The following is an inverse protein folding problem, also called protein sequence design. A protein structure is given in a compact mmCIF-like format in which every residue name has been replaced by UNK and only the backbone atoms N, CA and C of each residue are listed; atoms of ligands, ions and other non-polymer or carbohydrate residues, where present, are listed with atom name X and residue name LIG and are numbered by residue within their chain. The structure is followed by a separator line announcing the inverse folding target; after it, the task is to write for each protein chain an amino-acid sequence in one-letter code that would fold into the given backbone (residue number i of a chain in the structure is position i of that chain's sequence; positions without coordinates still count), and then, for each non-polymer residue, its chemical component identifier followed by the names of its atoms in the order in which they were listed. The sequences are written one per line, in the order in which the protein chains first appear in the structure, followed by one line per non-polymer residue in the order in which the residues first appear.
data_IF_178625342428
#
_entry.id   IF_178625342428
#
_cell.length_a   1.000
_cell.length_b   1.000
_cell.length_c   1.000
_cell.angle_alpha   90.00
_cell.angle_beta   90.00
_cell.angle_gamma   90.00
#
_symmetry.space_group_name_H-M   'P 1'
#
loop_
_entity.id
_entity.type
_entity.pdbx_description
1 polymer ?
#
# COMPACT_ATOMS: atom_id res chain seq x y z
N UNK A 1 17.42 -54.39 39.25
CA UNK A 1 17.89 -52.63 39.63
C UNK A 1 18.85 -52.06 38.86
N UNK A 2 18.24 -51.22 37.94
CA UNK A 2 18.86 -49.84 37.43
C UNK A 2 19.90 -50.11 36.81
N UNK A 3 20.26 -50.44 35.55
CA UNK A 3 20.31 -48.80 34.36
C UNK A 3 20.32 -49.55 33.36
N UNK A 4 18.79 -49.61 32.26
CA UNK A 4 18.86 -49.86 31.18
C UNK A 4 18.02 -48.74 30.00
N UNK A 5 17.78 -47.75 30.71
CA UNK A 5 16.33 -46.94 30.33
C UNK A 5 17.09 -45.39 29.55
N UNK A 6 18.39 -45.13 29.95
CA UNK A 6 18.91 -44.14 29.78
C UNK A 6 19.39 -43.58 28.27
N UNK A 7 19.37 -44.30 27.12
CA UNK A 7 19.78 -43.56 25.82
C UNK A 7 18.79 -43.48 25.08
N UNK A 8 17.45 -43.86 25.08
CA UNK A 8 16.43 -43.36 23.35
C UNK A 8 16.22 -42.27 23.53
N UNK A 9 16.46 -41.23 24.06
CA UNK A 9 16.24 -39.77 24.48
C UNK A 9 16.80 -38.43 23.89
N UNK A 10 18.21 -39.10 23.25
CA UNK A 10 19.09 -37.72 22.79
C UNK A 10 19.04 -37.79 20.96
N UNK A 11 17.62 -38.07 20.84
CA UNK A 11 16.90 -38.08 18.93
C UNK A 11 16.00 -36.91 19.12
N UNK A 12 15.89 -35.71 20.38
CA UNK A 12 15.55 -34.51 19.96
C UNK A 12 16.84 -33.82 19.06
N UNK A 13 17.32 -34.30 17.39
CA UNK A 13 17.92 -33.55 17.03
C UNK A 13 16.69 -32.73 16.54
N UNK A 14 16.49 -31.31 16.85
CA UNK A 14 16.90 -30.15 16.74
C UNK A 14 16.42 -30.15 14.76
N UNK A 15 15.36 -30.30 14.59
CA UNK A 15 14.94 -29.56 13.61
C UNK A 15 14.36 -27.98 13.75
N UNK A 16 15.64 -28.20 14.32
CA UNK A 16 15.57 -26.03 13.64
C UNK A 16 14.90 -26.20 12.64
N UNK A 17 13.70 -25.41 12.55
CA UNK A 17 12.84 -25.19 11.43
C UNK A 17 13.75 -24.34 10.73
N UNK A 18 14.41 -25.32 9.12
CA UNK A 18 14.67 -24.57 8.32
C UNK A 18 13.32 -23.48 8.01
N UNK A 19 12.59 -22.31 8.66
CA UNK A 19 11.65 -21.66 8.08
C UNK A 19 12.62 -21.29 6.66
N UNK A 20 12.38 -21.71 5.67
CA UNK A 20 12.75 -21.34 4.52
C UNK A 20 11.98 -20.11 4.05
N UNK A 21 12.40 -18.80 4.69
CA UNK A 21 11.91 -18.01 4.20
C UNK A 21 11.01 -17.61 2.94
N UNK A 22 9.71 -18.17 2.85
CA UNK A 22 9.00 -18.04 1.70
C UNK A 22 9.51 -16.81 1.15
N UNK A 23 9.67 -16.83 -0.11
CA UNK A 23 10.42 -16.42 -1.37
C UNK A 23 9.29 -15.06 -1.47
N UNK A 24 9.71 -13.12 -0.78
CA UNK A 24 8.77 -12.15 -1.02
C UNK A 24 8.55 -11.80 -2.33
N UNK A 25 7.87 -12.21 -3.36
CA UNK A 25 7.95 -11.89 -4.76
C UNK A 25 6.88 -10.97 -4.53
N UNK A 26 6.60 -9.96 -5.03
CA UNK A 26 5.99 -8.61 -4.63
C UNK A 26 5.35 -8.15 -6.74
N UNK A 27 4.16 -8.18 -6.52
CA UNK A 27 4.04 -7.57 -7.65
C UNK A 27 3.51 -6.19 -6.97
N UNK A 28 4.36 -4.74 -8.29
CA UNK A 28 4.03 -3.46 -7.51
C UNK A 28 3.42 -2.57 -8.65
N UNK A 29 3.05 -1.75 -8.62
CA UNK A 29 2.47 -0.94 -9.36
C UNK A 29 2.37 0.98 -9.13
N UNK A 30 2.84 1.35 -9.68
CA UNK A 30 2.51 3.45 -9.47
C UNK A 30 1.36 3.42 -10.99
N UNK A 31 0.32 4.04 -10.47
CA UNK A 31 -0.31 4.85 -11.87
C UNK A 31 -1.05 5.67 -11.39
N UNK A 32 -0.76 6.77 -12.01
CA UNK A 32 -1.10 8.48 -12.11
C UNK A 32 -2.57 8.36 -12.56
N UNK A 33 -3.91 8.35 -11.82
CA UNK A 33 -5.07 8.18 -12.19
C UNK A 33 -5.66 9.23 -13.36
N UNK A 34 -4.94 10.12 -13.66
CA UNK A 34 -5.13 11.68 -13.38
C UNK A 34 -6.57 12.02 -13.17
N UNK A 35 -6.35 13.02 -12.47
CA UNK A 35 -7.47 13.85 -11.18
C UNK A 35 -9.13 13.97 -12.01
N UNK A 36 -10.30 13.59 -11.60
CA UNK A 36 -11.42 13.84 -12.60
C UNK A 36 -11.84 15.67 -12.48
N UNK A 37 -12.18 16.14 -13.48
CA UNK A 37 -12.46 17.00 -13.86
C UNK A 37 -13.33 17.62 -15.46
N UNK A 38 -14.14 18.20 -15.19
CA UNK A 38 -14.58 18.85 -16.32
C UNK A 38 -14.27 18.53 -17.70
N UNK A 39 -12.96 19.51 -17.79
CA UNK A 39 -12.00 19.77 -19.54
C UNK A 39 -11.83 18.38 -19.90
N UNK A 40 -11.44 17.38 -19.02
CA UNK A 40 -11.16 15.99 -19.56
C UNK A 40 -12.67 15.49 -20.66
N UNK A 41 -14.10 16.04 -20.43
CA UNK A 41 -15.05 15.44 -21.09
C UNK A 41 -14.67 13.67 -21.51
N UNK A 42 -15.13 13.44 -22.74
CA UNK A 42 -15.34 11.56 -23.03
C UNK A 42 -14.35 11.18 -22.28
N UNK A 43 -13.03 11.89 -21.88
CA UNK A 43 -12.23 10.95 -20.63
C UNK A 43 -12.25 11.23 -19.45
N UNK A 44 -13.50 11.74 -18.92
CA UNK A 44 -13.26 12.29 -17.34
C UNK A 44 -13.53 10.55 -16.80
N UNK A 45 -13.56 10.93 -15.08
CA UNK A 45 -13.02 9.71 -14.83
C UNK A 45 -14.37 8.55 -14.74
N UNK A 46 -15.72 9.54 -15.10
CA UNK A 46 -16.66 8.46 -15.24
C UNK A 46 -16.86 8.02 -15.97
N UNK A 47 -15.95 7.74 -17.21
CA UNK A 47 -15.90 7.29 -18.10
C UNK A 47 -14.97 6.02 -18.56
N UNK A 48 -13.63 6.03 -17.78
CA UNK A 48 -12.55 5.91 -17.08
C UNK A 48 -12.32 4.66 -16.14
N UNK A 49 -13.59 4.81 -14.87
CA UNK A 49 -13.19 4.18 -13.64
C UNK A 49 -12.95 2.62 -13.67
N UNK A 50 -14.31 2.50 -14.54
CA UNK A 50 -14.76 0.70 -14.75
C UNK A 50 -13.05 0.14 -15.10
N UNK A 51 -12.33 0.86 -16.42
CA UNK A 51 -11.33 0.27 -17.19
C UNK A 51 -10.34 0.50 -15.80
N UNK A 52 -10.17 1.70 -15.10
CA UNK A 52 -9.01 1.93 -14.57
C UNK A 52 -8.79 0.52 -13.11
N UNK A 53 -10.28 0.84 -12.62
CA UNK A 53 -10.65 -0.99 -11.63
C UNK A 53 -9.82 -2.22 -12.49
N UNK A 54 -10.67 -2.00 -13.35
CA UNK A 54 -9.98 -3.59 -13.75
C UNK A 54 -8.53 -3.71 -14.85
N UNK A 55 -7.86 -2.85 -14.62
CA UNK A 55 -6.34 -2.62 -15.06
C UNK A 55 -5.63 -2.96 -13.94
N UNK A 56 -6.17 -2.63 -12.30
CA UNK A 56 -5.91 -2.76 -11.22
C UNK A 56 -5.63 -4.76 -10.56
N UNK A 57 -6.86 -4.87 -10.86
CA UNK A 57 -7.15 -6.46 -10.87
C UNK A 57 -6.48 -7.45 -11.86
N UNK A 58 -6.62 -6.82 -13.15
CA UNK A 58 -5.90 -7.57 -14.35
C UNK A 58 -4.53 -7.77 -14.01
N UNK A 59 -3.74 -7.08 -13.82
CA UNK A 59 -2.36 -6.98 -13.51
C UNK A 59 -2.13 -7.32 -12.01
N UNK A 60 -2.84 -7.57 -11.16
CA UNK A 60 -3.25 -8.76 -9.73
C UNK A 60 -1.67 -7.70 -9.27
N UNK A 61 -1.58 -6.52 -8.76
CA UNK A 61 -1.52 -5.74 -7.98
C UNK A 61 -0.95 -5.88 -6.38
N UNK A 62 -0.14 -5.95 -5.77
CA UNK A 62 -0.03 -6.34 -4.43
C UNK A 62 -0.45 -5.39 -3.64
N UNK A 63 0.71 -4.40 -3.68
CA UNK A 63 0.60 -3.13 -2.80
C UNK A 63 1.20 -2.01 -4.65
N UNK A 64 0.27 -1.01 -4.56
CA UNK A 64 0.58 -0.02 -5.76
C UNK A 64 0.00 1.27 -5.15
N UNK A 65 1.13 2.07 -5.70
CA UNK A 65 1.06 3.67 -5.48
C UNK A 65 -0.40 4.00 -6.47
N UNK A 66 -0.91 5.32 -6.30
CA UNK A 66 -1.80 6.26 -7.29
C UNK A 66 -1.26 7.85 -6.87
N UNK A 67 -1.58 8.45 -7.87
CA UNK A 67 -1.28 9.65 -8.00
C UNK A 67 -2.64 10.64 -8.66
N UNK A 68 -2.50 11.53 -8.41
CA UNK A 68 -3.97 12.65 -8.66
C UNK A 68 -5.13 12.04 -8.25
N UNK A 69 -5.82 10.99 -7.83
CA UNK A 69 -6.83 10.79 -7.14
C UNK A 69 -7.44 11.50 -6.14
N UNK A 70 -8.46 11.71 -6.40
CA UNK A 70 -9.73 12.47 -6.12
C UNK A 70 -10.31 11.01 -4.36
N UNK A 71 -11.15 11.56 -3.66
CA UNK A 71 -11.15 11.02 -2.91
C UNK A 71 -11.81 9.92 -3.29
N UNK A 72 -13.21 10.55 -4.09
CA UNK A 72 -14.14 9.48 -4.63
C UNK A 72 -13.55 8.46 -5.73
N UNK A 73 -12.32 8.86 -6.30
CA UNK A 73 -11.80 7.81 -7.31
C UNK A 73 -10.63 6.84 -6.26
N UNK A 74 -10.31 7.25 -5.40
CA UNK A 74 -10.14 6.60 -4.38
C UNK A 74 -10.59 5.30 -3.83
N UNK A 75 -11.70 6.28 -3.72
CA UNK A 75 -12.96 5.12 -2.97
C UNK A 75 -13.58 3.86 -3.61
N UNK A 76 -13.69 4.75 -5.39
CA UNK A 76 -13.75 3.70 -6.42
C UNK A 76 -13.09 2.28 -6.26
N UNK A 77 -11.66 3.00 -6.48
CA UNK A 77 -10.33 1.47 -6.82
C UNK A 77 -10.93 0.41 -5.35
N UNK A 78 -11.24 0.90 -4.63
CA UNK A 78 -11.13 -0.17 -3.47
C UNK A 78 -12.91 -0.60 -2.62
N UNK A 79 -14.02 0.20 -3.76
CA UNK A 79 -15.26 -0.13 -3.25
C UNK A 79 -15.61 -1.56 -3.37
N UNK A 80 -14.99 -2.73 -4.13
CA UNK A 80 -15.24 -4.11 -4.01
C UNK A 80 -14.65 -4.84 -2.70
N UNK A 81 -14.08 -4.35 -1.97
CA UNK A 81 -13.41 -4.47 -0.94
C UNK A 81 -12.13 -5.39 -0.79
N UNK A 82 -11.63 -5.68 -1.95
CA UNK A 82 -10.22 -6.29 -2.56
C UNK A 82 -8.68 -5.59 -2.04
N UNK A 83 -9.03 -4.22 -1.85
CA UNK A 83 -8.42 -3.55 -1.24
C UNK A 83 -8.36 -2.58 -0.68
N UNK A 84 -7.25 -2.14 -0.01
CA UNK A 84 -7.79 -0.91 1.21
C UNK A 84 -6.47 0.36 0.81
N UNK A 85 -6.43 0.92 1.38
CA UNK A 85 -5.53 2.28 1.45
C UNK A 85 -5.27 2.99 2.09
N UNK A 86 -3.97 4.01 2.25
CA UNK A 86 -3.74 5.08 3.35
C UNK A 86 -3.33 6.03 2.31
N UNK A 87 -3.17 7.45 3.10
CA UNK A 87 -2.87 8.39 2.31
C UNK A 87 -4.36 9.55 2.39
N UNK A 88 -3.24 11.08 2.65
CA UNK A 88 -4.22 11.86 2.87
C UNK A 88 -4.65 12.89 1.47
N UNK A 89 -5.38 13.42 1.57
CA UNK A 89 -5.80 14.48 0.41
C UNK A 89 -4.83 16.11 0.54
N UNK A 90 -3.63 16.42 0.05
CA UNK A 90 -2.80 17.40 -0.47
C UNK A 90 -3.00 18.51 0.28
N UNK A 91 -4.26 18.93 0.44
CA UNK A 91 -4.45 20.48 0.72
C UNK A 91 -5.02 20.64 2.45
N UNK A 92 -5.66 19.31 3.36
CA UNK A 92 -6.05 19.79 4.35
C UNK A 92 -4.96 18.56 5.27
N UNK A 93 -4.64 17.71 4.50
CA UNK A 93 -4.39 16.48 5.49
C UNK A 93 -5.27 15.23 5.47
N UNK A 94 -6.59 15.59 5.31
CA UNK A 94 -7.39 14.57 5.24
C UNK A 94 -8.07 13.81 3.64
N UNK A 95 -9.13 14.32 3.78
CA UNK A 95 -10.06 14.45 2.20
C UNK A 95 -9.79 15.34 1.18
N UNK A 96 -9.24 16.92 1.17
CA UNK A 96 -9.13 17.25 0.27
C UNK A 96 -8.25 16.80 -0.57
N UNK A 97 -8.68 17.24 -2.10
CA UNK A 97 -7.26 17.59 -3.28
C UNK A 97 -7.04 16.36 -3.40
N UNK A 98 -5.75 16.34 -4.04
CA UNK A 98 -5.37 14.98 -4.96
C UNK A 98 -4.90 14.08 -3.92
N UNK A 99 -4.46 12.71 -3.85
CA UNK A 99 -4.29 12.09 -2.50
C UNK A 99 -2.72 11.28 -3.79
N UNK A 100 -2.03 11.15 -2.75
CA UNK A 100 -0.89 10.27 -3.49
C UNK A 100 -1.07 9.08 -2.57
N UNK A 101 -1.97 8.47 -2.70
CA UNK A 101 -2.29 6.92 -1.60
C UNK A 101 -1.58 5.69 -2.33
N UNK A 102 -1.18 5.03 -0.97
CA UNK A 102 -0.78 3.71 -1.15
C UNK A 102 -1.85 3.07 -1.16
N UNK A 103 -2.16 1.61 -1.96
CA UNK A 103 -3.23 0.72 -2.30
C UNK A 103 -2.62 -0.52 -1.78
N UNK A 104 -3.03 -1.39 -0.95
CA UNK A 104 -2.79 -2.49 -0.30
C UNK A 104 -3.72 -3.68 -0.64
N UNK A 105 -3.39 -5.26 -1.28
CA UNK A 105 -4.34 -5.99 -0.85
C UNK A 105 -4.41 -6.96 0.87
N UNK A 106 -5.56 -6.34 1.18
CA UNK A 106 -6.01 -6.38 2.84
C UNK A 106 -5.93 -8.02 3.30
N UNK A 107 -5.73 -8.94 2.40
CA UNK A 107 -5.72 -10.64 3.09
C UNK A 107 -4.51 -10.66 2.78
N UNK A 108 -3.47 -9.88 2.27
CA UNK A 108 -2.26 -10.28 1.87
C UNK A 108 -1.07 -9.73 2.92
N UNK A 109 -1.42 -8.13 3.14
CA UNK A 109 -0.59 -7.21 3.91
C UNK A 109 -1.46 -7.03 5.70
N UNK A 110 -0.65 -7.00 6.47
CA UNK A 110 -0.78 -6.11 7.65
C UNK A 110 -0.13 -4.61 8.13
N UNK A 111 -0.93 -3.61 7.82
CA UNK A 111 -0.85 -2.49 8.03
C UNK A 111 0.19 -2.64 9.19
N UNK A 112 1.51 -2.41 9.64
CA UNK A 112 2.07 -1.98 10.90
C UNK A 112 2.30 -0.56 11.33
N UNK A 113 2.21 0.28 10.21
CA UNK A 113 2.28 2.04 10.41
C UNK A 113 2.19 2.55 9.22
N UNK A 114 2.05 3.71 9.21
CA UNK A 114 1.17 4.60 8.04
C UNK A 114 1.75 6.11 8.49
N UNK A 115 2.11 6.69 7.57
CA UNK A 115 2.32 8.44 7.72
C UNK A 115 1.95 9.22 6.51
N UNK A 116 2.09 10.68 6.66
CA UNK A 116 2.17 11.09 5.18
C UNK A 116 2.63 12.67 6.01
N UNK A 117 3.81 13.17 4.43
CA UNK A 117 4.61 14.39 5.01
C UNK A 117 4.52 15.31 3.63
N UNK A 118 4.53 17.00 3.79
CA UNK A 118 4.56 17.33 2.44
C UNK A 118 5.69 17.66 1.90
N UNK A 119 5.72 17.38 0.64
CA UNK A 119 7.24 18.09 0.25
C UNK A 119 7.59 20.42 0.36
N UNK A 120 8.12 20.09 1.41
CA UNK A 120 8.46 21.57 2.25
C UNK A 120 9.57 21.27 3.69
N UNK A 121 9.81 22.99 3.81
CA UNK A 121 9.96 23.13 4.67
C UNK A 121 9.34 22.85 6.09
N UNK A 122 7.87 22.84 5.76
CA UNK A 122 7.49 22.64 6.98
C UNK A 122 6.23 21.01 6.84
N UNK A 123 6.96 20.07 7.00
CA UNK A 123 6.62 18.57 6.59
C UNK A 123 5.21 18.18 7.41
N UNK A 124 4.66 18.30 8.22
CA UNK A 124 3.67 17.75 9.32
C UNK A 124 2.72 18.44 9.42
N UNK A 125 2.23 19.61 8.19
CA UNK A 125 0.99 20.05 7.85
C UNK A 125 0.97 20.57 6.16
N UNK A 126 -0.32 20.70 5.91
CA UNK A 126 -0.09 21.24 4.42
C UNK A 126 0.12 22.53 4.22
N UNK A 127 1.21 22.35 3.48
CA UNK A 127 2.00 23.63 2.99
C UNK A 127 2.66 23.32 1.30
N UNK A 128 3.10 24.72 1.08
CA UNK A 128 3.93 24.71 -0.51
C UNK A 128 5.95 24.78 0.34
N UNK A 129 6.18 24.08 -1.09
CA UNK A 129 8.02 24.10 -0.18
C UNK A 129 8.84 24.73 -1.69
N UNK A 130 8.92 25.75 -0.99
CA UNK A 130 10.26 26.17 -1.87
C UNK A 130 9.43 26.87 -3.06
N UNK A 131 9.21 26.88 -4.48
CA UNK A 131 8.84 27.30 -5.87
C UNK A 131 8.04 26.89 -6.13
N UNK A 132 7.45 25.82 -5.47
CA UNK A 132 6.12 24.61 -6.07
C UNK A 132 4.94 25.70 -5.68
N UNK A 133 4.24 25.43 -7.40
CA UNK A 133 3.00 25.65 -7.53
C UNK A 133 1.78 25.37 -6.65
N UNK A 134 1.90 23.90 -6.20
CA UNK A 134 0.58 23.10 -5.85
C UNK A 134 1.58 22.46 -4.27
N UNK A 135 0.55 21.89 -3.12
CA UNK A 135 1.13 21.33 -2.23
C UNK A 135 1.29 20.13 -2.70
N UNK A 136 2.68 18.98 -2.30
CA UNK A 136 2.77 18.23 -2.53
C UNK A 136 3.18 17.12 -1.43
N UNK A 137 1.94 16.23 -1.44
CA UNK A 137 2.44 14.98 -0.64
C UNK A 137 3.23 13.68 -1.08
N UNK A 138 3.65 13.19 0.13
CA UNK A 138 3.95 12.03 0.27
C UNK A 138 3.53 11.01 1.64
N UNK A 139 3.03 10.35 0.67
CA UNK A 139 1.96 8.99 1.90
C UNK A 139 2.90 7.97 2.09
N UNK A 140 3.03 6.88 2.76
CA UNK A 140 3.67 6.00 2.97
C UNK A 140 3.04 4.68 3.79
N UNK A 141 3.03 3.33 4.12
CA UNK A 141 3.18 2.52 4.51
C UNK A 141 4.09 1.79 4.90
N UNK A 142 4.35 1.57 5.89
CA UNK A 142 4.96 0.18 6.66
C UNK A 142 4.44 -0.99 6.76
N UNK A 143 4.79 -1.92 5.86
CA UNK A 143 3.35 -3.47 5.48
C UNK A 143 4.45 -4.75 6.09
N UNK A 144 3.65 -5.47 6.40
CA UNK A 144 3.86 -6.74 7.01
C UNK A 144 3.38 -7.75 5.95
N UNK A 145 3.82 -8.91 4.43
CA UNK A 145 3.55 -9.95 4.32
C UNK A 145 3.18 -10.94 5.04
N UNK A 146 2.00 -11.14 5.07
CA UNK A 146 1.39 -12.83 6.04
C UNK A 146 2.06 -13.37 5.54
N UNK A 147 2.43 -13.64 4.12
CA UNK A 147 2.87 -14.96 3.52
C UNK A 147 4.02 -15.40 3.66
N UNK A 148 5.59 -14.03 3.28
CA UNK A 148 6.86 -14.52 4.07
C UNK A 148 6.99 -14.04 5.01
N UNK A 149 5.81 -12.81 5.92
CA UNK A 149 6.83 -12.22 7.37
C UNK A 149 7.27 -11.31 6.82
N UNK A 150 7.89 -10.45 5.69
CA UNK A 150 8.85 -9.46 6.05
C UNK A 150 8.01 -8.32 5.92
N UNK A 151 8.95 -7.51 6.53
CA UNK A 151 8.61 -6.56 6.85
C UNK A 151 8.93 -5.41 5.49
N UNK A 152 8.56 -4.47 5.09
CA UNK A 152 8.88 -3.37 3.87
C UNK A 152 8.04 -1.80 4.04
N UNK A 153 8.76 -0.85 3.73
CA UNK A 153 7.83 0.37 3.40
C UNK A 153 7.47 0.53 1.35
N UNK A 154 6.45 0.55 1.68
CA UNK A 154 5.94 1.64 0.65
C UNK A 154 5.55 2.88 0.54
#
# INVERSE_FOLDING_TARGET
MRNLVIVFISLFSFCSGILGQQKCQLNVGSFNLRYDNDGDKDDSWTHRKDMAVSLVHFHDFDVFGIQEGLIHQVKDLVKDGTYTYVGVGRDDGKEAGEHAAVLFKKDRFKLLDSGNYWLSETQDKPSFGWDAQCRRVCSWAKLKDKVSGKEFYF
#
